data_IF_046797881903
#
_entry.id   IF_046797881903
#
_cell.length_a   1.000
_cell.length_b   1.000
_cell.length_c   1.000
_cell.angle_alpha   90.00
_cell.angle_beta   90.00
_cell.angle_gamma   90.00
#
_symmetry.space_group_name_H-M   'P 1'
#
loop_
_entity.id
_entity.type
_entity.pdbx_description
1 polymer ?
#
# COMPACT_ATOMS: atom_id res chain seq x y z
N UNK A 1 -31.88 -35.65 40.14
CA UNK A 1 -31.29 -34.41 39.39
C UNK A 1 -30.86 -35.52 38.35
N UNK A 2 -30.72 -35.92 37.21
CA UNK A 2 -30.39 -37.01 36.36
C UNK A 2 -29.01 -36.91 35.39
N UNK A 3 -28.39 -38.36 35.45
CA UNK A 3 -26.96 -38.03 35.25
C UNK A 3 -27.10 -38.41 33.65
N UNK A 4 -28.36 -37.82 32.86
CA UNK A 4 -28.35 -38.16 31.43
C UNK A 4 -27.92 -36.68 30.78
N UNK A 5 -27.59 -36.04 31.25
CA UNK A 5 -27.20 -34.52 30.45
C UNK A 5 -25.70 -34.27 29.95
N UNK A 6 -24.61 -35.33 30.40
CA UNK A 6 -23.20 -34.98 30.50
C UNK A 6 -22.98 -35.84 29.05
N UNK A 7 -23.87 -36.19 28.08
CA UNK A 7 -23.63 -36.79 26.34
C UNK A 7 -23.82 -36.08 25.67
N UNK A 8 -24.12 -34.84 25.78
CA UNK A 8 -25.04 -34.36 24.13
C UNK A 8 -23.45 -32.97 23.55
N UNK A 9 -22.24 -33.37 24.07
CA UNK A 9 -21.52 -32.48 23.41
C UNK A 9 -20.69 -33.19 22.74
N UNK A 10 -21.00 -34.31 22.01
CA UNK A 10 -20.05 -34.80 20.65
C UNK A 10 -21.09 -34.55 19.55
N UNK A 11 -20.35 -33.40 19.04
CA UNK A 11 -21.00 -32.62 17.65
C UNK A 11 -22.25 -31.94 17.52
N UNK A 12 -21.97 -30.83 17.96
CA UNK A 12 -23.44 -29.64 17.98
C UNK A 12 -22.86 -29.35 16.42
N UNK A 13 -24.10 -29.08 15.38
CA UNK A 13 -24.13 -28.68 14.29
C UNK A 13 -24.32 -26.89 14.77
N UNK A 14 -24.07 -26.29 13.36
CA UNK A 14 -23.40 -25.33 13.84
C UNK A 14 -23.56 -24.32 12.34
N UNK A 15 -23.98 -23.14 12.45
CA UNK A 15 -24.42 -22.30 11.60
C UNK A 15 -23.37 -21.17 11.08
N UNK A 16 -22.34 -21.54 9.94
CA UNK A 16 -21.34 -20.32 10.15
C UNK A 16 -21.60 -19.28 9.08
N UNK A 17 -21.56 -17.79 9.53
CA UNK A 17 -21.72 -16.40 8.59
C UNK A 17 -20.65 -16.32 8.14
N UNK A 18 -20.55 -15.79 6.92
CA UNK A 18 -18.63 -15.77 6.42
C UNK A 18 -18.28 -14.12 7.15
N UNK A 19 -17.96 -14.35 8.06
CA UNK A 19 -17.20 -13.05 8.36
C UNK A 19 -15.49 -14.15 8.68
N UNK A 20 -14.43 -13.29 8.63
CA UNK A 20 -13.15 -14.08 9.21
C UNK A 20 -11.59 -13.17 8.58
N UNK A 21 -10.66 -13.31 9.13
CA UNK A 21 -9.56 -13.14 8.71
C UNK A 21 -8.41 -13.56 8.02
N UNK A 22 -8.02 -13.56 7.26
CA UNK A 22 -7.13 -14.55 6.47
C UNK A 22 -5.39 -14.03 6.93
N UNK A 23 -4.64 -15.01 6.82
CA UNK A 23 -3.17 -14.77 7.24
C UNK A 23 -2.07 -15.80 6.58
N UNK A 24 -1.18 -15.08 5.82
CA UNK A 24 -0.65 -15.61 4.95
C UNK A 24 0.96 -15.71 5.25
N UNK A 25 1.78 -17.03 5.91
CA UNK A 25 2.91 -16.71 6.70
C UNK A 25 4.02 -17.89 5.88
N UNK A 26 4.91 -16.86 5.07
CA UNK A 26 5.82 -17.52 4.65
C UNK A 26 7.27 -18.61 5.88
N UNK A 27 7.15 -19.53 5.51
CA UNK A 27 8.13 -20.79 6.11
C UNK A 27 9.26 -19.65 6.57
N UNK A 28 9.91 -20.06 7.58
CA UNK A 28 11.12 -19.63 8.33
C UNK A 28 11.64 -18.24 8.15
N UNK A 29 10.35 -17.26 8.09
CA UNK A 29 10.60 -15.64 8.41
C UNK A 29 9.43 -15.16 9.09
N UNK A 30 9.83 -14.31 9.41
CA UNK A 30 8.23 -13.23 10.67
C UNK A 30 7.71 -12.22 9.72
N UNK A 31 8.00 -12.48 8.46
CA UNK A 31 6.57 -11.90 7.48
C UNK A 31 5.88 -12.39 7.76
N UNK A 32 4.58 -11.68 7.72
CA UNK A 32 3.33 -12.24 7.36
C UNK A 32 2.31 -11.10 6.99
N UNK A 33 1.48 -12.06 5.88
CA UNK A 33 0.99 -11.49 4.62
C UNK A 33 -0.56 -11.05 5.38
N UNK A 34 -1.05 -10.28 5.57
CA UNK A 34 -2.56 -10.55 5.87
C UNK A 34 -3.84 -9.75 5.38
N UNK A 35 -4.64 -10.30 5.10
CA UNK A 35 -6.54 -9.99 4.39
C UNK A 35 -7.21 -9.40 5.23
N UNK A 36 -7.43 -8.15 5.40
CA UNK A 36 -8.23 -7.35 6.34
C UNK A 36 -9.94 -7.85 6.18
N UNK A 37 -10.30 -7.21 4.82
CA UNK A 37 -11.17 -6.88 4.63
C UNK A 37 -12.04 -7.96 3.35
N UNK A 38 -11.76 -9.27 3.73
CA UNK A 38 -12.09 -9.90 3.06
C UNK A 38 -13.90 -10.20 2.48
N UNK A 39 -14.55 -10.01 1.50
CA UNK A 39 -15.35 -10.18 0.69
C UNK A 39 -15.78 -11.57 0.40
N UNK A 40 -15.24 -12.87 0.30
CA UNK A 40 -15.41 -14.21 0.32
C UNK A 40 -13.99 -15.12 0.55
N UNK A 41 -14.29 -16.71 1.35
CA UNK A 41 -13.14 -17.14 1.28
C UNK A 41 -14.21 -18.41 1.10
N UNK A 42 -13.20 -19.44 0.22
CA UNK A 42 -13.93 -20.68 -0.48
C UNK A 42 -12.67 -21.51 -0.27
N UNK A 43 -13.09 -22.86 0.35
CA UNK A 43 -11.68 -24.23 0.75
C UNK A 43 -12.68 -25.34 -0.05
N UNK A 44 -12.11 -25.57 -1.54
CA UNK A 44 -12.26 -26.60 -2.12
C UNK A 44 -11.72 -28.17 -1.83
N UNK A 45 -12.13 -28.92 -1.61
CA UNK A 45 -11.39 -30.49 -1.28
C UNK A 45 -11.98 -30.96 -2.48
N UNK A 46 -11.31 -31.48 -3.51
CA UNK A 46 -11.26 -32.33 -4.49
C UNK A 46 -10.81 -33.88 -4.30
N UNK A 47 -11.72 -34.91 -4.61
CA UNK A 47 -11.07 -36.14 -3.88
C UNK A 47 -10.84 -36.99 -4.79
N UNK A 48 -9.70 -37.63 -6.19
CA UNK A 48 -9.73 -38.21 -6.96
C UNK A 48 -9.81 -39.65 -6.69
N UNK A 49 -10.51 -40.47 -6.60
CA UNK A 49 -10.92 -41.83 -6.48
C UNK A 49 -11.17 -42.93 -7.05
N UNK A 50 -10.70 -43.94 -7.22
CA UNK A 50 -10.26 -44.63 -8.60
C UNK A 50 -11.06 -46.00 -7.74
N UNK A 51 -11.47 -47.05 -8.33
CA UNK A 51 -12.22 -48.20 -7.84
C UNK A 51 -11.72 -49.09 -8.51
N UNK A 52 -11.05 -50.25 -7.65
CA UNK A 52 -10.63 -51.29 -8.14
C UNK A 52 -11.95 -52.19 -8.19
N UNK A 53 -12.09 -52.82 -9.75
CA UNK A 53 -13.16 -54.09 -9.68
C UNK A 53 -12.76 -55.17 -9.99
N UNK A 54 -13.11 -56.35 -9.32
CA UNK A 54 -13.17 -57.24 -9.96
C UNK A 54 -13.98 -58.30 -11.18
N UNK A 55 -13.45 -58.88 -12.01
CA UNK A 55 -14.15 -59.22 -13.26
C UNK A 55 -15.74 -60.42 -12.63
N UNK A 56 -15.86 -60.82 -11.61
CA UNK A 56 -17.04 -61.38 -11.08
C UNK A 56 -17.94 -60.72 -10.46
N UNK A 57 -17.91 -59.28 -9.61
CA UNK A 57 -18.91 -58.79 -8.98
C UNK A 57 -18.92 -57.04 -9.76
N UNK A 58 -20.04 -56.45 -9.43
CA UNK A 58 -20.07 -55.43 -9.98
C UNK A 58 -20.00 -53.94 -8.58
N UNK A 59 -19.06 -54.66 -7.45
CA UNK A 59 -19.29 -54.19 -6.69
C UNK A 59 -17.86 -53.77 -6.63
N UNK A 60 -16.97 -52.44 -6.36
CA UNK A 60 -15.39 -52.68 -5.73
C UNK A 60 -15.00 -53.32 -4.78
N UNK A 61 -13.91 -54.16 -5.39
CA UNK A 61 -13.04 -54.76 -4.52
C UNK A 61 -12.38 -53.89 -3.34
N UNK A 62 -11.58 -52.89 -3.52
CA UNK A 62 -10.92 -52.13 -2.83
C UNK A 62 -11.16 -50.37 -3.52
N UNK A 63 -10.68 -49.29 -2.79
CA UNK A 63 -11.17 -48.01 -3.48
C UNK A 63 -9.73 -47.12 -3.11
N UNK A 64 -8.77 -46.89 -4.57
CA UNK A 64 -7.49 -46.32 -3.96
C UNK A 64 -7.73 -44.40 -4.60
N UNK A 65 -7.45 -44.00 -3.56
CA UNK A 65 -7.24 -42.47 -3.59
C UNK A 65 -6.27 -42.14 -4.30
N UNK A 66 -6.38 -41.56 -5.65
CA UNK A 66 -5.07 -41.49 -6.62
C UNK A 66 -4.95 -39.53 -6.46
N UNK A 67 -5.49 -38.64 -5.78
CA UNK A 67 -4.88 -37.66 -5.95
C UNK A 67 -6.26 -37.16 -4.80
N UNK A 68 -5.50 -36.10 -4.11
CA UNK A 68 -6.32 -35.19 -3.05
C UNK A 68 -5.68 -33.63 -2.92
N UNK A 69 -6.85 -32.81 -3.64
CA UNK A 69 -6.61 -31.60 -4.12
C UNK A 69 -7.22 -30.30 -3.11
N UNK A 70 -6.25 -29.67 -2.70
CA UNK A 70 -7.29 -28.71 -1.33
C UNK A 70 -7.02 -27.23 -2.17
N UNK A 71 -7.63 -26.59 -2.80
CA UNK A 71 -7.68 -25.74 -2.96
C UNK A 71 -8.38 -24.38 -1.99
N UNK A 72 -8.01 -23.17 -1.92
CA UNK A 72 -8.37 -21.91 -0.99
C UNK A 72 -8.09 -20.80 -1.60
N UNK A 73 -9.57 -20.63 -1.83
CA UNK A 73 -9.68 -18.85 -2.55
C UNK A 73 -9.84 -17.80 -1.74
N UNK A 74 -9.78 -16.58 -1.55
CA UNK A 74 -9.50 -15.64 -1.15
C UNK A 74 -9.46 -14.46 -1.36
N UNK A 75 -11.07 -13.92 -1.48
CA UNK A 75 -11.36 -12.68 -1.90
C UNK A 75 -11.45 -11.37 -1.30
N UNK A 76 -10.78 -10.51 -1.89
CA UNK A 76 -10.60 -9.56 -0.73
C UNK A 76 -11.33 -8.09 -1.54
N UNK A 77 -12.37 -7.40 -0.79
CA UNK A 77 -13.04 -6.46 -1.03
C UNK A 77 -12.34 -4.62 -1.45
N UNK A 78 -10.98 -4.82 -1.33
CA UNK A 78 -9.98 -3.60 -1.37
C UNK A 78 -8.75 -4.32 -1.90
N UNK A 79 -8.53 -3.26 -2.54
CA UNK A 79 -7.11 -3.76 -3.37
C UNK A 79 -5.49 -3.71 -2.39
N UNK A 80 -4.92 -5.08 -2.19
CA UNK A 80 -3.78 -4.42 -1.40
C UNK A 80 -2.85 -5.10 -1.57
N UNK A 81 -1.56 -4.26 -1.84
CA UNK A 81 -0.17 -4.79 -2.49
C UNK A 81 0.22 -6.23 -1.99
N UNK A 82 0.32 -6.44 -0.83
CA UNK A 82 -0.01 -7.74 -0.30
C UNK A 82 -0.53 -8.71 -0.96
N UNK A 83 -1.67 -9.02 -0.95
CA UNK A 83 -2.48 -9.68 -1.98
C UNK A 83 -1.44 -10.00 -3.48
N UNK A 84 -0.99 -9.27 -4.23
CA UNK A 84 0.47 -9.01 -5.24
C UNK A 84 1.45 -9.43 -5.24
N UNK A 85 1.90 -9.48 -3.33
CA UNK A 85 3.09 -9.99 -3.27
C UNK A 85 3.35 -11.26 -3.01
N UNK A 86 1.90 -11.41 -2.50
CA UNK A 86 1.69 -13.21 -2.63
C UNK A 86 1.89 -13.93 -3.40
N UNK A 87 1.06 -13.49 -4.60
CA UNK A 87 1.01 -14.11 -5.79
C UNK A 87 2.19 -14.26 -6.57
N UNK A 88 3.53 -12.95 -6.51
CA UNK A 88 4.60 -12.75 -7.21
C UNK A 88 5.86 -13.26 -6.39
N UNK A 89 5.59 -13.33 -5.19
CA UNK A 89 7.02 -13.38 -4.39
C UNK A 89 7.64 -12.19 -4.99
N UNK A 90 7.10 -10.81 -5.55
CA UNK A 90 8.22 -9.92 -5.54
C UNK A 90 8.35 -9.37 -4.02
N UNK A 91 9.25 -8.37 -3.86
CA UNK A 91 9.63 -7.52 -2.71
C UNK A 91 8.97 -6.63 -2.87
N UNK A 92 8.13 -5.80 -1.50
CA UNK A 92 7.48 -4.64 -1.14
C UNK A 92 8.74 -4.26 -0.72
N UNK A 93 8.51 -2.40 -1.49
CA UNK A 93 9.32 -1.62 -0.40
C UNK A 93 8.04 -0.77 0.26
N UNK A 94 7.57 -0.14 1.35
CA UNK A 94 6.85 0.77 1.51
C UNK A 94 7.67 2.41 2.17
N UNK A 95 6.68 3.08 1.58
CA UNK A 95 7.38 4.33 1.37
C UNK A 95 8.40 5.26 1.05
N UNK A 96 8.85 4.54 -0.12
CA UNK A 96 9.46 5.10 -1.28
C UNK A 96 9.28 6.20 -1.30
N UNK A 97 10.05 7.40 -1.16
CA UNK A 97 10.07 8.65 -1.90
C UNK A 97 11.14 8.73 -2.94
N UNK A 98 9.87 9.54 -3.10
CA UNK A 98 10.71 10.77 -4.81
C UNK A 98 11.18 12.37 -4.51
N UNK A 99 10.65 12.55 -3.23
CA UNK A 99 10.43 13.77 -2.94
C UNK A 99 12.16 14.32 -2.38
N UNK A 100 12.01 15.42 -3.04
CA UNK A 100 13.82 16.09 -2.84
C UNK A 100 13.94 16.85 -1.18
N UNK A 101 12.80 16.22 -1.23
CA UNK A 101 13.30 16.61 0.41
C UNK A 101 12.26 15.31 1.48
N UNK A 102 12.86 15.61 2.94
CA UNK A 102 12.21 14.99 4.35
C UNK A 102 12.11 15.62 5.34
N UNK A 103 10.92 14.99 6.27
CA UNK A 103 10.25 15.95 7.25
C UNK A 103 11.10 15.31 8.55
N UNK A 104 11.84 16.36 9.08
CA UNK A 104 12.34 16.34 10.32
C UNK A 104 11.89 16.67 11.21
N UNK A 105 12.03 16.64 12.88
CA UNK A 105 11.39 17.28 13.81
C UNK A 105 12.36 17.29 14.83
N UNK A 106 12.91 18.20 15.76
CA UNK A 106 13.86 18.83 16.76
C UNK A 106 12.87 18.90 17.60
N UNK A 107 13.48 18.50 18.89
CA UNK A 107 12.81 18.87 20.09
C UNK A 107 14.11 19.33 20.72
N UNK A 108 13.73 20.63 21.14
CA UNK A 108 14.22 21.73 21.69
C UNK A 108 13.73 22.84 22.88
N UNK A 109 14.43 22.47 24.25
CA UNK A 109 13.98 23.34 25.51
C UNK A 109 14.79 24.67 25.12
N UNK A 110 13.97 25.58 25.66
CA UNK A 110 14.45 27.01 25.73
C UNK A 110 14.67 27.47 27.07
N UNK A 111 16.08 27.82 26.68
CA UNK A 111 16.93 28.63 27.78
C UNK A 111 17.22 30.20 27.82
N UNK A 112 16.26 31.21 28.94
CA UNK A 112 16.14 32.22 29.03
C UNK A 112 15.49 32.87 28.28
N UNK A 113 15.02 33.87 28.71
CA UNK A 113 13.63 34.90 28.37
C UNK A 113 14.27 36.02 27.58
N UNK A 114 14.83 35.61 26.30
CA UNK A 114 14.71 36.44 25.22
C UNK A 114 13.94 36.47 24.40
N UNK A 115 13.08 37.28 24.17
CA UNK A 115 12.19 37.24 22.90
C UNK A 115 13.06 38.79 22.00
N UNK A 116 13.32 38.33 20.44
CA UNK A 116 12.11 37.16 20.12
C UNK A 116 13.20 35.53 20.35
N UNK A 117 12.53 34.59 20.69
CA UNK A 117 13.52 33.04 20.65
C UNK A 117 13.60 32.22 19.35
N UNK A 118 15.24 32.00 19.36
CA UNK A 118 15.82 31.81 18.05
C UNK A 118 15.93 30.38 18.30
N UNK A 119 15.72 29.53 17.83
CA UNK A 119 16.24 28.15 17.51
C UNK A 119 16.73 27.61 16.93
N UNK A 120 18.31 27.02 16.75
CA UNK A 120 19.27 26.60 16.50
C UNK A 120 18.61 24.81 15.81
N UNK A 121 18.62 24.55 14.53
CA UNK A 121 17.92 23.43 13.76
C UNK A 121 19.55 23.03 13.74
N UNK A 122 19.69 21.16 13.13
CA UNK A 122 20.82 20.83 13.25
C UNK A 122 21.16 20.91 11.59
N UNK A 123 19.63 21.00 10.95
CA UNK A 123 19.91 20.96 9.26
C UNK A 123 19.20 22.71 8.59
N UNK A 124 19.60 23.16 7.81
CA UNK A 124 18.89 23.95 7.10
C UNK A 124 17.83 23.87 6.49
N UNK A 125 16.59 24.75 6.80
CA UNK A 125 14.91 24.46 6.43
C UNK A 125 15.30 24.87 5.22
N UNK A 126 14.54 23.64 4.79
CA UNK A 126 14.17 23.83 2.90
C UNK A 126 12.84 24.44 2.74
N UNK A 127 12.86 26.08 2.41
CA UNK A 127 11.64 27.07 2.26
C UNK A 127 11.03 26.90 0.98
N UNK A 128 11.45 26.15 0.35
CA UNK A 128 10.49 25.79 -1.12
C UNK A 128 9.86 24.92 -1.15
N UNK A 129 9.85 23.77 0.25
CA UNK A 129 8.97 22.73 -0.02
C UNK A 129 7.68 23.06 1.23
N UNK A 130 7.98 24.10 1.90
CA UNK A 130 6.58 24.11 2.53
C UNK A 130 7.68 25.00 3.80
N UNK A 131 6.96 25.81 4.54
CA UNK A 131 7.27 26.44 5.83
C UNK A 131 7.26 25.36 7.03
N UNK A 132 8.27 25.86 7.99
CA UNK A 132 8.10 24.64 9.24
C UNK A 132 7.26 24.81 10.31
N UNK A 133 6.62 24.09 10.76
CA UNK A 133 5.71 24.01 12.25
C UNK A 133 5.82 23.62 13.30
N UNK A 134 5.76 24.66 14.20
CA UNK A 134 6.16 24.83 15.73
C UNK A 134 5.55 24.55 16.13
N UNK A 135 5.80 23.23 17.44
CA UNK A 135 4.36 22.72 18.46
C UNK A 135 5.47 23.38 19.74
N UNK A 136 4.37 24.19 20.82
CA UNK A 136 5.03 24.67 21.94
C UNK A 136 4.14 24.02 22.96
N UNK A 137 5.09 22.96 23.83
CA UNK A 137 4.57 22.30 25.16
C UNK A 137 4.90 22.83 26.16
N UNK A 138 3.69 23.85 26.66
CA UNK A 138 3.73 23.99 27.75
C UNK A 138 3.28 22.96 28.68
N UNK A 139 4.14 22.70 30.03
CA UNK A 139 3.75 21.79 30.98
C UNK A 139 2.08 20.76 30.72
N UNK A 140 1.31 21.77 30.28
CA UNK A 140 -0.10 20.96 30.19
C UNK A 140 -0.73 20.76 29.21
N UNK A 141 -0.59 21.35 27.47
CA UNK A 141 -0.34 20.93 26.54
C UNK A 141 0.17 21.47 25.41
N UNK A 142 0.34 20.80 24.43
CA UNK A 142 0.75 21.39 22.84
C UNK A 142 -0.21 22.13 21.97
N UNK A 143 0.28 23.53 21.66
CA UNK A 143 -0.18 24.14 20.90
C UNK A 143 1.19 24.57 19.57
N UNK A 144 0.10 24.42 18.53
CA UNK A 144 0.79 25.00 17.39
C UNK A 144 0.94 26.97 16.90
N UNK A 145 1.96 27.38 16.78
CA UNK A 145 2.40 28.68 16.84
C UNK A 145 2.14 28.83 15.25
N UNK A 146 1.07 30.08 14.84
CA UNK A 146 0.92 30.00 13.41
C UNK A 146 2.36 30.33 12.17
N UNK A 147 2.17 30.17 11.52
CA UNK A 147 3.05 30.55 10.54
C UNK A 147 3.34 32.05 10.03
N UNK A 148 2.33 32.98 10.75
CA UNK A 148 2.73 34.46 10.46
C UNK A 148 4.01 35.01 12.00
N UNK A 149 3.78 33.93 12.82
CA UNK A 149 4.92 34.46 13.79
C UNK A 149 6.26 33.39 13.73
N UNK A 150 6.46 33.34 12.71
CA UNK A 150 8.01 32.53 12.29
C UNK A 150 8.67 33.04 11.32
N UNK A 151 9.83 33.09 11.72
CA UNK A 151 10.56 33.28 10.57
C UNK A 151 12.17 32.46 10.54
N UNK A 152 12.23 32.17 9.39
CA UNK A 152 13.58 31.35 9.45
C UNK A 152 14.42 31.68 7.87
N UNK A 153 15.70 31.39 8.28
CA UNK A 153 16.90 31.99 8.24
C UNK A 153 18.08 30.79 8.33
N UNK A 154 18.02 29.88 7.26
CA UNK A 154 19.24 28.76 7.17
C UNK A 154 18.52 27.98 7.97
N UNK A 155 19.46 27.57 9.05
CA UNK A 155 19.20 26.57 10.18
C UNK A 155 18.56 27.40 11.47
N UNK A 156 18.33 28.42 11.21
CA UNK A 156 17.56 29.22 12.60
C UNK A 156 16.00 29.37 11.91
N UNK A 157 15.27 29.06 13.62
CA UNK A 157 14.12 29.56 13.57
C UNK A 157 14.18 30.27 14.28
N UNK A 158 13.24 31.23 14.62
CA UNK A 158 13.05 32.50 15.02
C UNK A 158 11.51 32.62 15.39
N UNK A 159 10.95 32.28 16.38
CA UNK A 159 9.49 33.15 16.49
C UNK A 159 9.71 34.40 17.28
N UNK A 160 8.55 35.09 16.94
CA UNK A 160 7.80 36.26 16.99
C UNK A 160 7.38 36.58 18.82
N UNK A 161 7.40 35.18 19.55
CA UNK A 161 6.31 35.38 20.57
C UNK A 161 5.62 33.93 21.30
N UNK A 162 5.59 33.59 22.29
CA UNK A 162 5.06 32.86 22.74
C UNK A 162 5.50 31.48 23.37
N UNK A 163 6.82 31.41 23.28
CA UNK A 163 7.32 30.92 23.93
C UNK A 163 8.29 31.90 25.05
N UNK A 164 8.00 30.52 26.09
CA UNK A 164 8.85 31.11 27.51
C UNK A 164 9.79 30.02 27.50
N UNK A 165 10.90 30.76 29.08
CA UNK A 165 11.88 29.31 29.34
C UNK A 165 11.29 28.59 30.35
N UNK A 166 11.52 27.53 29.95
CA UNK A 166 11.52 26.07 29.98
C UNK A 166 10.64 25.32 29.65
N UNK A 167 10.07 26.31 28.46
CA UNK A 167 9.13 25.54 27.84
C UNK A 167 9.61 24.58 26.75
N UNK A 168 9.07 23.44 26.54
CA UNK A 168 9.54 22.33 25.39
C UNK A 168 9.21 22.75 23.75
N UNK A 169 9.62 22.80 23.06
CA UNK A 169 9.59 23.07 21.73
C UNK A 169 9.63 22.08 20.61
N UNK A 170 8.68 21.77 19.88
CA UNK A 170 8.91 20.79 18.62
C UNK A 170 8.69 21.67 17.55
N UNK A 171 10.16 21.31 16.46
CA UNK A 171 10.24 22.38 15.50
C UNK A 171 10.02 20.81 13.99
N UNK A 172 8.83 21.24 13.20
CA UNK A 172 9.14 20.13 11.81
C UNK A 172 9.25 21.06 10.83
N UNK A 173 10.27 20.48 10.14
CA UNK A 173 10.74 21.34 9.08
C UNK A 173 11.23 20.33 8.24
N UNK A 174 10.76 20.41 6.68
CA UNK A 174 11.45 20.10 5.99
C UNK A 174 12.88 20.54 5.26
N UNK A 175 13.64 19.28 5.05
CA UNK A 175 15.26 19.45 4.78
C UNK A 175 15.49 18.98 3.36
N UNK A 176 16.51 19.28 2.90
CA UNK A 176 17.11 18.68 1.82
C UNK A 176 17.01 16.92 2.00
N UNK A 177 16.38 16.14 1.39
CA UNK A 177 16.76 14.89 1.15
C UNK A 177 18.41 14.34 0.84
N UNK A 178 18.75 13.48 1.59
CA UNK A 178 19.92 12.77 1.32
C UNK A 178 20.03 11.83 0.34
N UNK A 179 18.74 10.59 -0.07
CA UNK A 179 19.14 10.09 -1.27
C UNK A 179 17.43 10.51 -2.09
N UNK A 180 16.92 10.45 -2.94
CA UNK A 180 15.75 10.39 -4.01
C UNK A 180 15.59 9.03 -4.66
N UNK A 181 14.52 8.22 -4.29
CA UNK A 181 14.33 6.81 -5.12
C UNK A 181 13.97 6.42 -6.22
N UNK A 182 14.33 6.46 -7.68
CA UNK A 182 14.15 6.17 -8.89
C UNK A 182 12.69 5.68 -8.98
N UNK A 183 12.06 4.95 -8.50
CA UNK A 183 10.93 4.50 -8.27
C UNK A 183 9.43 4.88 -7.14
N UNK A 184 10.02 5.91 -6.78
CA UNK A 184 9.12 7.02 -5.88
C UNK A 184 8.46 7.87 -7.23
N UNK A 185 8.02 8.00 -8.05
CA UNK A 185 7.96 8.86 -8.64
C UNK A 185 6.33 8.06 -9.69
N UNK A 186 5.82 9.07 -9.93
CA UNK A 186 4.16 8.68 -10.36
C UNK A 186 4.03 9.33 -11.69
N UNK A 187 3.38 8.50 -12.73
CA UNK A 187 2.40 9.65 -13.97
C UNK A 187 1.10 10.08 -14.03
N UNK A 188 1.71 11.47 -13.98
CA UNK A 188 0.80 12.12 -14.30
C UNK A 188 0.16 11.76 -15.77
N UNK A 189 -0.68 11.36 -16.15
CA UNK A 189 -1.67 11.17 -17.58
C UNK A 189 -2.51 12.27 -17.75
N UNK A 190 -2.73 12.89 -18.85
CA UNK A 190 -3.78 13.74 -19.17
C UNK A 190 -3.68 15.19 -19.17
N UNK A 191 -2.85 15.39 -17.89
CA UNK A 191 -3.19 16.30 -17.53
C UNK A 191 -3.54 17.89 -18.78
N UNK A 192 -5.07 18.18 -18.30
CA UNK A 192 -5.73 19.33 -19.61
C UNK A 192 -5.12 20.78 -18.61
N UNK A 193 -4.78 21.46 -19.76
CA UNK A 193 -4.49 22.67 -19.46
C UNK A 193 -5.17 23.56 -20.84
N UNK A 194 -5.85 24.82 -20.65
CA UNK A 194 -5.95 25.62 -21.55
C UNK A 194 -4.71 26.76 -21.58
N UNK A 195 -3.95 26.90 -23.00
CA UNK A 195 -2.93 27.86 -23.03
C UNK A 195 -3.43 29.22 -23.19
N UNK A 196 -3.06 29.85 -22.26
CA UNK A 196 -3.02 31.16 -22.12
C UNK A 196 -2.01 32.16 -22.04
N UNK A 197 -1.68 33.27 -22.91
CA UNK A 197 -0.66 34.00 -22.83
C UNK A 197 1.31 33.24 -23.08
N UNK A 198 0.56 32.27 -24.08
CA UNK A 198 1.47 31.53 -24.88
C UNK A 198 2.48 30.24 -23.66
N UNK A 199 1.71 30.15 -22.00
CA UNK A 199 2.32 29.91 -21.08
C UNK A 199 1.42 29.15 -20.73
N UNK A 200 2.26 27.60 -19.92
CA UNK A 200 1.16 26.76 -19.14
C UNK A 200 1.76 26.51 -18.28
N UNK A 201 1.58 26.21 -17.31
CA UNK A 201 2.09 25.90 -15.56
C UNK A 201 1.70 24.55 -15.17
N UNK A 202 2.71 23.80 -14.95
CA UNK A 202 1.86 22.40 -14.80
C UNK A 202 1.34 22.53 -13.07
N UNK A 203 0.45 21.53 -12.59
CA UNK A 203 0.05 21.60 -11.38
C UNK A 203 1.01 20.93 -10.08
N UNK A 204 1.99 20.05 -10.72
CA UNK A 204 2.97 19.28 -10.13
C UNK A 204 4.11 19.94 -10.23
N UNK A 205 5.38 20.01 -9.48
CA UNK A 205 6.59 19.77 -9.91
C UNK A 205 7.33 19.02 -10.94
N UNK A 206 7.96 19.05 -11.81
CA UNK A 206 8.70 18.18 -12.41
C UNK A 206 9.27 17.12 -12.13
N UNK A 207 9.87 16.12 -12.45
CA UNK A 207 10.69 15.14 -11.96
C UNK A 207 11.76 15.36 -12.46
N UNK A 208 13.42 15.28 -11.66
CA UNK A 208 14.30 14.92 -12.38
C UNK A 208 15.82 15.71 -12.25
N UNK A 209 16.89 15.55 -12.67
CA UNK A 209 18.17 15.81 -12.25
C UNK A 209 19.32 14.65 -12.11
N UNK A 210 20.26 14.67 -11.45
CA UNK A 210 21.49 14.05 -11.43
C UNK A 210 20.74 12.49 -10.36
N UNK A 211 18.98 12.71 -10.11
CA UNK A 211 18.45 11.83 -9.08
C UNK A 211 17.71 11.13 -10.11
N UNK A 212 17.39 9.79 -10.08
CA UNK A 212 16.21 8.94 -10.29
C UNK A 212 16.80 8.13 -12.12
N UNK A 213 18.19 8.45 -12.57
CA UNK A 213 18.11 7.39 -13.51
C UNK A 213 18.02 8.65 -14.85
N UNK A 214 17.37 9.73 -14.80
CA UNK A 214 16.89 10.51 -15.84
C UNK A 214 18.11 11.03 -16.06
N UNK A 215 18.32 11.72 -17.47
CA UNK A 215 19.26 12.74 -18.15
C UNK A 215 19.12 14.07 -18.16
N UNK A 216 17.89 14.58 -17.83
CA UNK A 216 16.93 15.88 -17.42
C UNK A 216 15.52 15.38 -16.46
N UNK A 217 15.50 16.57 -15.92
CA UNK A 217 14.07 16.91 -15.41
C UNK A 217 12.80 16.77 -16.32
N UNK A 218 13.42 17.13 -17.36
CA UNK A 218 11.99 17.15 -18.49
C UNK A 218 12.08 15.91 -19.56
N UNK A 219 12.91 14.82 -19.34
CA UNK A 219 13.08 14.12 -20.46
C UNK A 219 11.53 12.94 -19.99
N UNK A 220 10.79 12.74 -19.25
CA UNK A 220 9.54 12.71 -19.27
C UNK A 220 8.53 13.46 -19.59
N UNK A 221 8.82 14.27 -20.06
CA UNK A 221 7.32 15.47 -20.53
C UNK A 221 6.96 14.75 -21.72
N UNK A 222 5.92 14.71 -21.86
CA UNK A 222 5.03 14.73 -23.81
C UNK A 222 4.01 15.59 -23.52
N UNK A 223 3.86 16.80 -24.57
CA UNK A 223 2.34 17.16 -25.03
C UNK A 223 2.05 16.85 -26.08
N UNK A 224 0.43 16.75 -26.20
CA UNK A 224 -0.31 16.66 -27.00
C UNK A 224 -1.54 17.71 -27.30
N UNK A 225 -1.84 18.04 -28.23
CA UNK A 225 -3.00 18.67 -28.76
C UNK A 225 -4.46 17.88 -28.64
N UNK A 226 -5.62 18.77 -27.93
CA UNK A 226 -7.05 17.60 -27.40
C UNK A 226 -7.26 17.67 -28.82
N UNK A 227 -7.78 18.48 -29.57
CA UNK A 227 -8.54 18.26 -30.66
C UNK A 227 -8.20 17.23 -31.62
N UNK A 228 -6.93 17.48 -32.00
CA UNK A 228 -5.85 16.63 -33.35
C UNK A 228 -5.37 15.67 -32.89
N UNK A 229 -5.04 15.66 -31.04
CA UNK A 229 -4.35 13.82 -30.84
C UNK A 229 -2.93 14.12 -31.33
N UNK A 230 -2.23 15.55 -31.88
CA UNK A 230 -1.29 15.47 -32.67
C UNK A 230 -0.04 15.72 -31.30
N UNK A 231 0.73 14.78 -31.23
CA UNK A 231 1.92 15.10 -30.21
C UNK A 231 2.84 16.35 -30.54
N UNK A 232 2.95 17.12 -29.75
CA UNK A 232 3.96 18.66 -30.22
C UNK A 232 5.65 17.77 -30.07
N UNK A 233 6.66 18.94 -30.57
CA UNK A 233 7.94 18.44 -30.75
C UNK A 233 8.97 19.40 -29.39
N UNK A 234 9.25 19.08 -28.71
CA UNK A 234 10.02 19.49 -27.48
C UNK A 234 11.14 19.61 -27.76
N UNK A 235 12.02 21.59 -27.65
CA UNK A 235 12.84 22.31 -28.20
C UNK A 235 13.52 22.52 -27.01
N UNK A 236 14.39 23.07 -27.28
CA UNK A 236 15.55 23.69 -26.13
C UNK A 236 15.61 25.42 -26.38
N UNK A 237 15.09 25.91 -27.71
CA UNK A 237 15.37 27.49 -28.18
C UNK A 237 13.36 27.62 -28.33
N UNK A 238 13.88 29.16 -28.52
CA UNK A 238 12.69 29.55 -28.23
C UNK A 238 11.57 28.60 -29.11
N UNK A 239 9.89 28.08 -29.14
CA UNK A 239 9.05 27.44 -30.18
C UNK A 239 8.61 27.64 -30.99
N UNK A 240 8.87 27.14 -32.35
CA UNK A 240 8.38 27.27 -33.71
C UNK A 240 6.55 26.80 -33.79
N UNK A 241 6.03 26.35 -34.36
CA UNK A 241 4.83 25.83 -34.68
C UNK A 241 4.28 24.55 -34.15
N UNK A 242 4.00 23.88 -33.68
CA UNK A 242 4.09 22.38 -33.23
C UNK A 242 5.13 22.56 -32.04
N UNK A 243 5.91 23.66 -31.57
CA UNK A 243 6.65 22.66 -30.40
C UNK A 243 6.64 23.65 -29.59
N UNK A 244 7.47 23.42 -28.62
CA UNK A 244 7.10 23.53 -26.98
C UNK A 244 8.82 23.54 -25.91
N UNK A 245 8.91 24.23 -25.19
CA UNK A 245 9.88 24.42 -24.38
C UNK A 245 9.46 23.95 -22.65
N UNK A 246 10.20 23.60 -21.83
CA UNK A 246 9.87 23.59 -20.03
C UNK A 246 11.15 24.24 -19.80
N UNK A 247 10.53 24.93 -18.94
CA UNK A 247 12.22 25.13 -17.88
C UNK A 247 11.88 24.09 -17.21
N UNK A 248 12.69 23.04 -16.78
CA UNK A 248 13.43 22.22 -15.51
C UNK A 248 12.75 23.01 -14.44
N UNK A 249 13.08 23.72 -13.81
CA UNK A 249 12.89 24.61 -12.59
C UNK A 249 11.54 24.48 -12.02
N UNK A 250 10.45 25.57 -13.03
CA UNK A 250 9.46 25.90 -12.33
C UNK A 250 8.10 25.10 -13.29
N UNK A 251 8.49 24.12 -14.30
CA UNK A 251 7.73 23.24 -14.90
C UNK A 251 6.71 24.04 -15.74
N UNK A 252 7.51 25.25 -16.14
CA UNK A 252 6.69 26.14 -16.80
C UNK A 252 6.82 25.81 -18.59
N UNK A 253 5.69 25.11 -19.26
CA UNK A 253 5.70 24.68 -20.85
C UNK A 253 4.94 26.34 -21.35
N UNK A 254 6.31 26.60 -22.40
CA UNK A 254 6.24 27.94 -23.37
C UNK A 254 5.82 27.14 -24.47
N UNK A 255 4.88 27.75 -25.04
CA UNK A 255 4.25 27.67 -26.93
C UNK A 255 4.61 29.08 -27.68
N UNK A 256 4.51 28.78 -29.09
CA UNK A 256 4.67 29.87 -29.43
C UNK A 256 2.84 30.16 -29.72
N UNK A 257 2.73 31.27 -30.37
CA UNK A 257 1.52 32.39 -30.13
C UNK A 257 0.51 31.75 -30.77
N UNK A 258 0.69 30.92 -31.69
CA UNK A 258 -0.82 29.88 -32.87
C UNK A 258 -1.28 29.04 -31.82
N UNK A 259 -0.98 28.66 -30.73
CA UNK A 259 -1.83 27.62 -29.96
C UNK A 259 -1.93 28.43 -28.47
N UNK A 260 -1.85 29.76 -28.80
CA UNK A 260 -2.88 30.34 -27.99
C UNK A 260 -4.78 30.16 -28.10
N UNK A 261 -5.27 30.60 -26.57
CA UNK A 261 -6.66 29.57 -26.80
C UNK A 261 -6.85 28.08 -27.34
N UNK A 262 -5.89 27.28 -27.43
CA UNK A 262 -5.91 25.75 -27.90
C UNK A 262 -5.83 25.15 -26.61
N UNK A 263 -6.41 23.99 -26.33
CA UNK A 263 -5.99 23.00 -25.34
C UNK A 263 -5.43 21.83 -25.29
N UNK A 264 -4.99 21.48 -24.39
CA UNK A 264 -3.28 20.35 -24.26
C UNK A 264 -3.82 19.51 -23.22
N UNK A 265 -3.16 18.42 -23.36
CA UNK A 265 -2.52 17.50 -22.75
C UNK A 265 -1.45 17.04 -22.08
N UNK A 266 -0.92 17.25 -20.85
CA UNK A 266 0.38 17.13 -21.06
C UNK A 266 0.60 15.77 -20.00
N UNK A 267 1.69 15.10 -20.48
CA UNK A 267 1.59 13.84 -19.14
C UNK A 267 3.51 13.83 -18.89
N UNK A 268 3.17 13.42 -17.70
CA UNK A 268 4.70 13.75 -17.01
C UNK A 268 4.96 13.38 -15.56
N UNK A 269 5.98 12.47 -15.21
CA UNK A 269 6.38 12.15 -13.50
C UNK A 269 6.39 13.18 -12.77
N UNK A 270 5.80 12.77 -11.72
CA UNK A 270 5.76 13.70 -10.83
C UNK A 270 6.57 12.95 -9.47
N UNK A 271 7.23 13.70 -8.25
CA UNK A 271 7.23 12.96 -7.03
C UNK A 271 6.26 12.83 -6.22
N UNK A 272 6.69 11.91 -5.74
CA UNK A 272 5.66 11.46 -4.48
C UNK A 272 6.40 10.34 -3.57
N UNK A 273 5.29 9.79 -2.28
CA UNK A 273 5.48 8.86 -1.67
C UNK A 273 4.95 7.52 -1.96
N UNK A 274 5.24 6.14 -2.18
CA UNK A 274 4.57 5.14 -2.59
C UNK A 274 5.05 4.19 -2.09
N UNK A 275 3.99 3.20 -2.25
CA UNK A 275 4.48 1.61 -1.95
C UNK A 275 4.98 1.07 -2.79
N UNK A 276 5.81 0.55 -3.05
CA UNK A 276 6.78 0.09 -4.56
C UNK A 276 6.61 -1.71 -4.03
N UNK A 277 5.70 -2.27 -5.46
CA UNK A 277 6.29 -3.53 -5.20
C UNK A 277 7.24 -4.20 -6.59
N UNK A 278 8.38 -4.39 -6.63
CA UNK A 278 9.03 -4.97 -7.91
C UNK A 278 9.51 -5.79 -7.68
N UNK A 279 8.38 -6.25 -9.13
CA UNK A 279 8.34 -7.40 -10.13
C UNK A 279 9.38 -8.14 -11.47
N UNK A 280 10.55 -8.50 -10.14
CA UNK A 280 11.58 -9.47 -11.11
C UNK A 280 11.15 -10.72 -12.17
N UNK A 281 11.85 -10.62 -12.98
CA UNK A 281 11.83 -11.41 -14.16
C UNK A 281 12.01 -13.48 -13.78
N UNK A 282 12.83 -12.83 -11.81
CA UNK A 282 13.55 -14.06 -11.51
C UNK A 282 12.01 -14.23 -9.85
N UNK A 283 11.26 -13.81 -10.04
CA UNK A 283 10.50 -13.87 -8.58
C UNK A 283 9.38 -15.18 -8.83
N UNK A 284 9.85 -16.31 -8.21
CA UNK A 284 8.93 -16.92 -7.81
C UNK A 284 7.41 -17.01 -7.27
N UNK A 285 6.55 -17.77 -7.23
CA UNK A 285 5.45 -17.61 -6.85
C UNK A 285 5.73 -17.89 -5.37
N UNK A 286 5.63 -17.45 -4.27
CA UNK A 286 5.98 -17.83 -2.30
C UNK A 286 5.16 -18.95 -2.54
N UNK A 287 5.75 -19.98 -1.61
CA UNK A 287 5.10 -21.12 -0.76
C UNK A 287 4.80 -20.59 0.32
N UNK A 288 3.79 -20.71 1.04
CA UNK A 288 2.97 -20.34 2.60
C UNK A 288 1.92 -20.92 3.21
N UNK A 289 2.26 -20.70 4.68
CA UNK A 289 1.32 -21.58 5.73
C UNK A 289 0.28 -20.49 5.70
N UNK A 290 -1.21 -21.00 5.62
CA UNK A 290 -2.56 -20.30 5.07
C UNK A 290 -3.36 -20.83 6.86
N UNK A 291 -3.44 -19.69 7.61
CA UNK A 291 -4.50 -19.35 8.82
C UNK A 291 -5.48 -18.45 8.29
N UNK A 292 -7.07 -19.09 8.38
CA UNK A 292 -8.12 -18.44 8.22
C UNK A 292 -8.54 -18.53 9.91
N UNK A 293 -9.20 -17.91 10.43
CA UNK A 293 -9.81 -17.61 11.19
C UNK A 293 -11.23 -16.62 11.39
N UNK A 294 -12.49 -17.71 11.54
CA UNK A 294 -13.75 -16.92 11.28
C UNK A 294 -14.31 -17.05 12.31
N UNK A 295 -15.42 -16.20 13.00
CA UNK A 295 -16.00 -15.98 14.13
C UNK A 295 -17.91 -15.61 13.75
N UNK A 296 -18.72 -16.48 14.84
CA UNK A 296 -20.06 -16.04 14.34
C UNK A 296 -20.78 -15.87 16.02
N UNK A 297 -21.88 -15.30 15.91
CA UNK A 297 -22.72 -15.23 17.04
C UNK A 297 -23.45 -16.07 16.54
N UNK A 298 -24.06 -17.21 17.37
CA UNK A 298 -25.21 -18.21 17.34
C UNK A 298 -26.25 -17.65 17.72
N UNK A 299 -27.32 -18.06 17.87
CA UNK A 299 -28.92 -18.00 17.77
C UNK A 299 -28.85 -18.01 19.89
N UNK A 300 -28.52 -18.70 20.27
CA UNK A 300 -28.11 -18.70 22.05
C UNK A 300 -27.54 -17.34 22.62
N UNK A 301 -26.82 -16.60 21.72
CA UNK A 301 -26.04 -15.17 21.74
C UNK A 301 -24.72 -15.64 21.83
N UNK A 302 -23.75 -16.94 22.01
CA UNK A 302 -22.71 -17.60 22.29
C UNK A 302 -21.82 -17.18 20.89
N UNK A 303 -20.38 -17.11 21.10
CA UNK A 303 -19.40 -16.98 19.93
C UNK A 303 -18.92 -18.07 19.53
N UNK A 304 -18.89 -18.89 18.79
CA UNK A 304 -18.29 -19.45 18.07
C UNK A 304 -17.20 -19.87 17.06
N UNK A 305 -15.78 -19.44 17.33
CA UNK A 305 -14.79 -19.80 16.23
C UNK A 305 -14.71 -21.21 15.51
N UNK A 306 -13.88 -21.05 13.72
CA UNK A 306 -13.47 -22.15 13.22
C UNK A 306 -12.21 -21.44 12.82
N UNK A 307 -11.28 -22.48 12.93
CA UNK A 307 -9.70 -22.02 12.28
C UNK A 307 -9.12 -23.35 11.19
N UNK A 308 -8.89 -22.36 10.04
CA UNK A 308 -8.70 -23.41 9.10
C UNK A 308 -7.48 -23.45 9.36
N UNK A 309 -6.40 -24.17 9.11
CA UNK A 309 -4.73 -23.69 9.15
C UNK A 309 -4.34 -24.99 8.46
N UNK A 310 -3.98 -24.90 7.43
CA UNK A 310 -2.66 -25.22 5.83
C UNK A 310 -0.94 -24.93 5.89
N UNK A 311 -0.37 -26.09 5.75
CA UNK A 311 0.68 -25.82 6.28
C UNK A 311 1.72 -25.41 4.94
N UNK A 312 1.20 -25.81 3.91
CA UNK A 312 2.09 -25.75 2.68
C UNK A 312 1.10 -25.74 1.52
N UNK A 313 1.78 -24.02 1.09
CA UNK A 313 0.11 -23.50 -0.15
C UNK A 313 0.78 -22.69 -1.17
N UNK A 314 0.51 -23.15 -2.10
CA UNK A 314 1.26 -22.63 -2.95
C UNK A 314 0.50 -21.71 -4.33
N UNK A 315 0.63 -20.49 -4.71
CA UNK A 315 -0.35 -19.35 -5.47
C UNK A 315 -0.56 -20.63 -7.03
N UNK A 316 -1.82 -20.75 -7.29
CA UNK A 316 -2.02 -21.35 -8.32
C UNK A 316 -2.65 -20.83 -9.40
N UNK A 317 -3.49 -19.28 -9.30
CA UNK A 317 -3.99 -19.40 -9.93
C UNK A 317 -3.25 -17.46 -10.60
N UNK A 318 -3.39 -17.29 -11.83
CA UNK A 318 -2.98 -15.72 -12.44
C UNK A 318 -4.11 -14.63 -11.46
N UNK A 319 -3.13 -13.92 -10.59
CA UNK A 319 -3.36 -12.27 -10.10
C UNK A 319 -3.85 -11.66 -11.35
N UNK A 320 -4.96 -11.17 -11.20
CA UNK A 320 -5.80 -9.87 -12.31
C UNK A 320 -6.42 -9.05 -12.01
N UNK A 321 -5.93 -7.87 -11.75
CA UNK A 321 -6.39 -6.72 -12.21
C UNK A 321 -7.31 -5.82 -13.02
N UNK A 322 -8.71 -6.25 -12.44
CA UNK A 322 -9.89 -5.94 -13.61
C UNK A 322 -10.37 -4.42 -13.01
N UNK A 323 -10.49 -3.03 -14.07
CA UNK A 323 -10.53 -2.12 -13.82
C UNK A 323 -11.77 -1.69 -14.63
N UNK A 324 -12.74 -2.68 -14.29
CA UNK A 324 -14.63 -2.17 -14.99
C UNK A 324 -14.49 -0.57 -14.03
N UNK A 325 -14.89 0.25 -15.22
CA UNK A 325 -15.18 1.56 -15.07
C UNK A 325 -16.48 2.15 -13.99
N UNK A 326 -16.92 0.93 -13.01
CA UNK A 326 -18.39 1.35 -12.69
C UNK A 326 -18.61 0.38 -11.22
N UNK A 327 -17.62 -0.75 -11.12
CA UNK A 327 -17.60 -1.65 -10.62
C UNK A 327 -16.49 -1.75 -9.55
N UNK A 328 -16.37 -1.96 -8.09
CA UNK A 328 -15.43 -2.30 -7.04
C UNK A 328 -14.70 -3.55 -7.55
N UNK A 329 -13.16 -3.08 -8.29
CA UNK A 329 -12.39 -4.38 -9.10
C UNK A 329 -12.77 -4.98 -7.05
N UNK A 330 -13.13 -6.45 -7.87
CA UNK A 330 -12.98 -7.89 -6.46
C UNK A 330 -11.41 -8.77 -7.00
N UNK A 331 -11.02 -8.92 -6.04
CA UNK A 331 -9.54 -9.30 -6.53
C UNK A 331 -9.58 -10.82 -5.69
N UNK A 332 -9.06 -11.80 -6.26
CA UNK A 332 -9.19 -13.43 -5.82
C UNK A 332 -7.64 -13.98 -6.09
N UNK A 333 -7.11 -14.48 -4.72
CA UNK A 333 -6.58 -15.74 -5.23
C UNK A 333 -6.46 -17.07 -4.41
N UNK A 334 -6.02 -17.77 -5.71
CA UNK A 334 -6.38 -19.55 -5.44
C UNK A 334 -5.33 -19.89 -4.79
N UNK A 335 -4.78 -20.48 -3.90
CA UNK A 335 -3.87 -20.90 -3.09
C UNK A 335 -4.32 -22.74 -3.10
N UNK A 336 -3.29 -23.75 -3.85
CA UNK A 336 -3.29 -24.94 -4.13
C UNK A 336 -2.50 -25.40 -2.54
N UNK A 337 -2.95 -26.51 -1.56
CA UNK A 337 -2.32 -27.14 -0.63
C UNK A 337 -1.20 -28.07 -1.38
N UNK A 338 0.04 -28.18 -1.03
CA UNK A 338 1.35 -29.11 -1.10
C UNK A 338 1.39 -29.96 -0.57
N UNK A 339 1.93 -31.11 -0.41
CA UNK A 339 2.69 -31.73 0.54
C UNK A 339 3.85 -31.04 1.28
N UNK A 340 4.15 -31.03 2.37
CA UNK A 340 5.03 -30.32 3.02
C UNK A 340 6.09 -31.13 3.74
N UNK A 341 5.22 -32.77 3.07
CA UNK A 341 6.43 -33.35 3.89
C UNK A 341 6.75 -33.75 5.55
N UNK A 342 5.80 -33.33 6.19
CA UNK A 342 5.56 -33.09 7.37
C UNK A 342 6.08 -34.52 7.84
N UNK A 343 6.38 -34.58 9.41
CA UNK A 343 6.46 -35.95 9.89
C UNK A 343 5.36 -36.78 10.22
N UNK A 344 4.07 -35.77 9.92
CA UNK A 344 2.92 -36.27 10.63
C UNK A 344 2.22 -36.43 10.09
N UNK A 345 2.59 -36.33 8.24
CA UNK A 345 1.54 -36.32 7.34
C UNK A 345 0.71 -35.76 6.99
N UNK A 346 0.31 -34.39 8.07
CA UNK A 346 -0.95 -33.91 7.81
C UNK A 346 -0.60 -32.54 6.53
N UNK A 347 -1.66 -32.18 6.20
CA UNK A 347 -1.93 -31.53 5.47
C UNK A 347 -2.27 -29.71 5.58
N UNK A 348 -2.83 -30.12 6.82
CA UNK A 348 -3.57 -28.33 7.84
C UNK A 348 -4.52 -29.16 8.74
N UNK A 349 -5.00 -28.51 9.41
CA UNK A 349 -6.26 -28.78 10.28
C UNK A 349 -7.25 -27.38 10.41
N UNK A 350 -8.81 -28.30 10.88
CA UNK A 350 -9.22 -27.52 10.96
C UNK A 350 -9.83 -27.67 12.53
N UNK A 351 -9.81 -26.71 13.37
CA UNK A 351 -10.27 -26.55 14.76
C UNK A 351 -11.72 -25.58 14.58
N UNK A 352 -12.24 -26.25 15.93
CA UNK A 352 -13.54 -25.44 16.13
C UNK A 352 -13.42 -25.08 17.60
N UNK A 353 -13.38 -24.17 18.19
CA UNK A 353 -13.73 -23.50 19.70
C UNK A 353 -14.53 -22.37 19.76
N UNK A 354 -15.12 -22.28 20.80
CA UNK A 354 -15.91 -21.56 21.58
C UNK A 354 -15.27 -20.46 22.24
N UNK A 355 -15.77 -19.02 22.11
CA UNK A 355 -15.28 -17.53 22.86
C UNK A 355 -15.67 -17.69 24.10
N UNK A 356 -15.08 -18.13 25.03
CA UNK A 356 -15.63 -17.65 26.30
C UNK A 356 -15.42 -16.22 26.21
N UNK A 357 -16.95 -15.49 27.05
CA UNK A 357 -16.55 -14.35 27.55
C UNK A 357 -16.13 -13.84 28.63
N UNK A 358 -14.49 -13.60 28.20
CA UNK A 358 -13.68 -13.02 29.40
C UNK A 358 -13.59 -11.56 28.64
N UNK A 359 -13.86 -10.98 29.76
CA UNK A 359 -13.92 -9.26 29.64
C UNK A 359 -12.45 -8.70 29.27
N UNK A 360 -12.43 -8.61 27.83
CA UNK A 360 -12.10 -7.22 27.15
C UNK A 360 -12.27 -7.01 26.06
N UNK A 361 -12.51 -7.20 25.38
CA UNK A 361 -12.71 -6.76 23.79
C UNK A 361 -12.69 -5.11 24.22
N UNK A 362 -11.68 -4.31 24.13
CA UNK A 362 -11.10 -3.44 23.52
C UNK A 362 -10.87 -3.48 21.67
#
# INVERSE_FOLDING_TARGET
MSQFDKFNSKNKKMIIKGAGKFMAKIPGCDELITLGHMANMRLDVQLDMVDIEGGDSSAPIDTLLRKKVIDITAEDAKFDLNMVRLVLGAKLREGVSGLAYELKNETVTIAGDTEPVSIKLSSPVLTGSGAPKVQIFNQVAGSFVPESAITVNGSAVTLKGGAVEGDTVVVYYPVASSSIDPDGFVWVLEERHDVKGGLVTLKNPLFGGSLGSASSKTEHVSVRLVKENKLLKKVTTNPAKGEYTIDPSTGEIKFNDYLEGEQIYVNYKRPEVVDVMAIGSRDFPLTVSVVHDGHFEQMDGSIQGYQVELYSCRVKSNFTLDTARQTAATHSITLTVIDGERTDSRLGSIKRYQIEKSGDVC
#
